data_IF_550206577796
#
_entry.id   IF_550206577796
#
_cell.length_a   1.000
_cell.length_b   1.000
_cell.length_c   1.000
_cell.angle_alpha   90.00
_cell.angle_beta   90.00
_cell.angle_gamma   90.00
#
_symmetry.space_group_name_H-M   'P 1'
#
loop_
_entity.id
_entity.type
_entity.pdbx_description
1 polymer ?
#
# COMPACT_ATOMS: atom_id res chain seq x y z
N UNK A 1 9.33 2.98 -26.53
CA UNK A 1 8.84 4.15 -26.99
C UNK A 1 9.80 4.97 -27.45
N UNK A 2 10.06 5.59 -28.32
CA UNK A 2 11.24 7.06 -28.31
C UNK A 2 10.47 8.03 -29.13
N UNK A 3 10.05 8.97 -28.01
CA UNK A 3 9.51 10.10 -28.70
C UNK A 3 10.53 11.58 -28.51
N UNK A 4 10.49 11.83 -29.72
CA UNK A 4 11.52 12.74 -29.70
C UNK A 4 11.06 14.31 -29.24
N UNK A 5 10.53 14.24 -28.03
CA UNK A 5 10.44 15.09 -27.41
C UNK A 5 10.71 15.11 -25.74
N UNK A 6 11.38 16.40 -25.29
CA UNK A 6 11.98 15.92 -23.48
C UNK A 6 10.64 15.37 -22.87
N UNK A 7 11.10 14.13 -22.29
CA UNK A 7 10.27 13.08 -21.40
C UNK A 7 10.75 13.98 -19.59
N UNK A 8 9.86 14.76 -19.56
CA UNK A 8 9.85 15.25 -18.14
C UNK A 8 9.62 14.09 -17.04
N UNK A 9 10.35 13.70 -15.88
CA UNK A 9 9.97 13.14 -14.57
C UNK A 9 9.64 13.82 -13.90
N UNK A 10 7.88 14.38 -13.50
CA UNK A 10 7.42 14.94 -12.34
C UNK A 10 7.76 14.11 -10.91
N UNK A 11 7.68 12.47 -11.11
CA UNK A 11 8.66 12.52 -9.38
C UNK A 11 9.86 13.01 -9.04
N UNK A 12 10.86 13.62 -10.08
CA UNK A 12 11.80 14.72 -9.42
C UNK A 12 12.09 15.77 -9.60
N UNK A 13 10.83 16.49 -9.71
CA UNK A 13 10.39 18.07 -9.43
C UNK A 13 11.08 18.79 -8.48
N UNK A 14 12.25 20.08 -8.63
CA UNK A 14 11.82 20.17 -7.27
C UNK A 14 11.09 21.12 -6.76
N UNK A 15 10.42 21.50 -7.10
CA UNK A 15 8.89 21.96 -6.66
C UNK A 15 7.74 20.73 -6.23
N UNK A 16 7.72 20.54 -4.85
CA UNK A 16 7.27 19.27 -4.38
C UNK A 16 5.57 19.87 -4.81
N UNK A 17 4.87 20.29 -5.25
CA UNK A 17 3.40 19.98 -5.61
C UNK A 17 3.76 20.06 -6.84
N UNK A 18 4.77 19.82 -7.66
CA UNK A 18 4.57 19.46 -9.11
C UNK A 18 5.07 17.35 -9.02
N UNK A 19 5.69 17.40 -7.84
CA UNK A 19 5.79 15.77 -7.75
C UNK A 19 4.81 15.14 -8.02
N UNK A 20 5.11 13.70 -8.78
CA UNK A 20 3.74 12.87 -8.62
C UNK A 20 4.38 11.36 -8.86
N UNK A 21 3.69 10.27 -8.05
CA UNK A 21 4.17 9.21 -7.47
C UNK A 21 3.91 9.12 -6.26
N UNK A 22 2.74 9.14 -5.21
CA UNK A 22 2.22 8.96 -3.86
C UNK A 22 2.37 7.60 -3.37
N UNK A 23 3.68 7.57 -3.37
CA UNK A 23 4.09 5.42 -2.36
C UNK A 23 4.00 5.76 -1.17
N UNK A 24 3.01 4.51 -0.45
CA UNK A 24 2.33 4.37 0.58
C UNK A 24 3.47 4.35 1.77
N UNK A 25 4.65 3.55 0.92
CA UNK A 25 6.16 3.45 2.29
C UNK A 25 6.97 4.64 2.17
N UNK A 26 7.08 5.35 1.12
CA UNK A 26 8.03 6.38 1.11
C UNK A 26 7.65 7.96 1.32
N UNK A 27 5.97 8.13 1.24
CA UNK A 27 6.27 9.14 1.63
C UNK A 27 5.76 9.59 2.57
N UNK A 28 5.24 10.92 3.38
CA UNK A 28 4.92 11.07 4.43
C UNK A 28 2.95 11.73 4.09
N UNK A 29 1.98 11.15 4.44
CA UNK A 29 0.64 12.17 4.11
C UNK A 29 0.19 11.90 5.84
N UNK A 30 -0.79 12.81 5.41
CA UNK A 30 -1.94 13.50 6.50
C UNK A 30 -2.80 13.19 6.57
N UNK A 31 -3.52 12.66 7.24
CA UNK A 31 -5.24 12.22 7.37
C UNK A 31 -6.54 13.16 7.20
N UNK A 32 -6.94 14.11 6.91
CA UNK A 32 -8.17 14.59 7.47
C UNK A 32 -9.31 14.27 6.42
N UNK A 33 -10.68 14.01 7.83
CA UNK A 33 -11.66 12.89 7.21
C UNK A 33 -11.75 12.07 6.36
N UNK A 34 -10.71 11.29 5.72
CA UNK A 34 -10.30 10.11 5.01
C UNK A 34 -9.77 10.57 3.64
N UNK A 35 -9.98 11.60 3.73
CA UNK A 35 -8.66 11.87 2.35
C UNK A 35 -7.01 12.01 3.08
N UNK A 36 -6.49 11.93 2.19
CA UNK A 36 -4.59 11.91 2.29
C UNK A 36 -4.29 13.25 1.72
N UNK A 37 -3.49 13.96 2.36
CA UNK A 37 -2.62 14.95 1.70
C UNK A 37 -1.53 14.84 1.96
N UNK A 38 -0.96 15.48 1.36
CA UNK A 38 0.96 15.52 1.40
C UNK A 38 1.08 16.60 2.23
N UNK A 39 2.28 15.62 3.06
CA UNK A 39 2.28 16.65 4.76
C UNK A 39 3.29 17.95 4.04
N UNK A 40 3.54 18.24 3.05
CA UNK A 40 4.47 19.75 2.55
C UNK A 40 2.98 20.28 1.56
N UNK A 41 1.84 20.89 1.93
CA UNK A 41 1.43 21.91 1.26
C UNK A 41 0.03 21.58 1.25
N UNK A 42 -0.53 20.08 1.87
CA UNK A 42 -1.57 20.15 1.78
C UNK A 42 -2.29 19.69 0.66
N UNK A 43 -2.04 19.02 -0.13
CA UNK A 43 -2.15 18.72 -1.40
C UNK A 43 -2.87 17.67 -1.34
N UNK A 44 -4.22 17.29 -1.63
CA UNK A 44 -5.24 15.96 -1.78
C UNK A 44 -4.56 15.10 -2.94
N UNK A 45 -4.70 13.89 -2.13
CA UNK A 45 -3.75 12.70 -2.83
C UNK A 45 -5.10 11.91 -2.98
N UNK A 46 -5.53 11.32 -4.71
CA UNK A 46 -6.55 11.21 -4.93
C UNK A 46 -5.97 9.63 -5.26
N UNK A 47 -4.86 9.31 -5.40
CA UNK A 47 -4.31 7.42 -5.55
C UNK A 47 -2.71 7.47 -4.71
N UNK A 48 -2.60 6.56 -4.18
CA UNK A 48 -1.91 5.97 -3.17
C UNK A 48 -1.37 4.58 -3.89
N UNK A 49 0.11 4.27 -4.47
CA UNK A 49 1.02 3.57 -4.74
C UNK A 49 1.21 2.63 -3.66
N UNK A 50 0.80 1.32 -3.53
CA UNK A 50 1.23 0.01 -2.76
C UNK A 50 2.44 -0.56 -3.17
N UNK A 51 3.36 -0.38 -4.05
CA UNK A 51 3.80 -1.44 -5.18
C UNK A 51 4.95 -2.03 -4.27
N UNK A 52 5.22 -2.23 -3.06
CA UNK A 52 6.33 -2.47 -2.45
C UNK A 52 5.51 -3.92 -1.22
N UNK A 53 4.25 -3.65 -1.67
CA UNK A 53 3.01 -4.59 -0.78
C UNK A 53 2.81 -5.67 -1.29
N UNK A 54 2.41 -6.99 -0.80
CA UNK A 54 2.08 -8.25 -1.23
C UNK A 54 0.34 -8.06 -1.54
N UNK A 55 0.03 -8.29 -2.53
CA UNK A 55 -1.44 -8.73 -2.95
C UNK A 55 -1.90 -9.74 -1.81
N UNK A 56 -1.37 -10.37 -1.16
CA UNK A 56 -1.43 -11.66 -0.11
C UNK A 56 -1.66 -10.96 1.66
N UNK A 57 -1.01 -9.52 1.77
CA UNK A 57 -1.31 -8.82 2.76
C UNK A 57 -2.41 -7.97 3.12
N UNK A 58 -2.73 -7.29 1.51
CA UNK A 58 -4.21 -6.79 1.56
C UNK A 58 -5.40 -7.91 1.75
N UNK A 59 -5.14 -8.99 1.47
CA UNK A 59 -5.82 -10.08 1.39
C UNK A 59 -6.67 -10.17 2.89
N UNK A 60 -5.25 -10.30 4.10
CA UNK A 60 -5.24 -10.46 5.15
C UNK A 60 -5.70 -9.49 6.42
N UNK A 61 -5.30 -8.54 5.23
CA UNK A 61 -5.80 -6.99 6.15
C UNK A 61 -7.57 -7.03 5.71
N UNK A 62 -7.97 -7.48 4.52
CA UNK A 62 -9.36 -7.41 4.52
C UNK A 62 -10.42 -8.23 5.60
N UNK A 63 -9.28 -9.57 6.05
CA UNK A 63 -9.94 -10.64 6.58
C UNK A 63 -9.71 -10.04 7.97
N UNK A 64 -8.87 -9.27 8.41
CA UNK A 64 -9.67 -8.73 9.92
C UNK A 64 -7.77 -8.80 10.84
N UNK A 65 -6.74 -9.47 9.44
CA UNK A 65 -5.35 -9.56 10.44
C UNK A 65 -4.66 -8.28 9.89
N UNK A 66 -3.74 -7.64 11.24
CA UNK A 66 -2.95 -6.61 11.29
C UNK A 66 -2.00 -6.51 10.32
N UNK A 67 -1.70 -6.45 9.29
CA UNK A 67 -0.81 -6.86 8.08
C UNK A 67 0.01 -5.32 8.14
N UNK A 68 1.14 -5.69 8.44
CA UNK A 68 2.05 -4.30 8.24
C UNK A 68 2.19 -3.24 6.81
N UNK A 69 0.93 -2.75 6.73
CA UNK A 69 0.55 -1.78 5.41
C UNK A 69 0.38 -0.35 5.90
N UNK A 70 1.35 0.46 5.59
CA UNK A 70 0.91 1.98 5.89
C UNK A 70 -0.44 2.60 5.37
N UNK A 71 -0.89 3.52 6.29
CA UNK A 71 -2.40 3.51 5.95
C UNK A 71 -3.13 3.08 5.45
N UNK A 72 -3.49 1.41 6.10
CA UNK A 72 -4.42 0.24 6.34
C UNK A 72 -5.64 1.12 6.27
N UNK A 73 -5.66 2.03 7.35
CA UNK A 73 -7.34 2.26 7.69
C UNK A 73 -7.77 3.16 6.69
N UNK A 74 -7.15 3.98 5.95
CA UNK A 74 -7.55 4.40 4.52
C UNK A 74 -7.90 3.83 3.32
N UNK A 75 -7.02 2.69 3.29
CA UNK A 75 -7.27 1.56 2.58
C UNK A 75 -8.35 0.61 2.94
N UNK A 76 -9.08 0.35 4.25
CA UNK A 76 -9.87 -0.50 4.39
C UNK A 76 -11.28 0.57 4.53
N UNK A 77 -11.40 1.73 4.30
CA UNK A 77 -12.51 2.81 4.33
C UNK A 77 -12.89 3.01 3.11
N UNK A 78 -12.02 3.14 2.04
CA UNK A 78 -12.05 2.92 0.51
C UNK A 78 -12.90 1.36 0.07
N UNK A 79 -11.81 0.66 0.54
CA UNK A 79 -12.02 -0.44 0.01
C UNK A 79 -13.49 -1.29 0.75
N UNK A 80 -14.42 -0.92 1.59
CA UNK A 80 -15.49 -1.15 1.99
C UNK A 80 -16.70 -0.14 2.06
N UNK A 81 -16.05 1.00 1.31
CA UNK A 81 -17.07 2.17 1.41
C UNK A 81 -18.50 2.05 0.77
N UNK A 82 -18.57 0.96 -0.23
CA UNK A 82 -19.92 0.78 -0.60
C UNK A 82 -20.73 -0.36 0.18
N UNK A 83 -19.93 -1.10 1.14
CA UNK A 83 -20.32 -1.80 2.36
C UNK A 83 -19.61 -1.98 3.32
N UNK A 84 -19.64 -0.70 3.82
CA UNK A 84 -18.81 -0.68 5.39
C UNK A 84 -19.11 -2.19 6.53
N UNK A 85 -19.97 -2.37 6.28
CA UNK A 85 -20.43 -3.68 7.63
C UNK A 85 -20.05 -4.94 7.02
N UNK A 86 -19.08 -5.01 6.02
CA UNK A 86 -18.04 -6.30 5.67
C UNK A 86 -16.84 -5.55 5.98
N UNK A 87 -16.50 -4.45 6.85
CA UNK A 87 -15.30 -4.11 7.28
C UNK A 87 -14.51 -4.69 8.22
N UNK A 88 -13.82 -5.16 8.31
CA UNK A 88 -13.43 -5.52 10.04
C UNK A 88 -13.35 -4.71 11.19
N UNK A 89 -14.41 -5.08 12.14
CA UNK A 89 -14.14 -4.22 13.21
C UNK A 89 -13.00 -3.97 13.90
N UNK A 90 -11.82 -4.79 13.96
CA UNK A 90 -11.04 -4.77 14.67
C UNK A 90 -9.70 -5.55 13.93
N UNK A 91 -8.41 -4.97 13.82
CA UNK A 91 -7.41 -5.94 13.41
C UNK A 91 -6.46 -6.45 14.38
N UNK A 92 -6.20 -7.85 14.04
CA UNK A 92 -5.49 -8.53 15.22
C UNK A 92 -4.35 -9.20 14.16
N UNK A 93 -2.83 -8.70 15.24
CA UNK A 93 -1.59 -9.29 14.65
C UNK A 93 -1.67 -11.14 14.44
N UNK A 94 -1.18 -10.98 13.89
CA UNK A 94 -0.88 -12.55 13.41
C UNK A 94 0.32 -13.25 14.27
N UNK A 95 0.17 -14.11 14.86
CA UNK A 95 0.49 -14.75 16.13
C UNK A 95 2.17 -15.52 15.52
N UNK A 96 3.06 -15.28 16.28
CA UNK A 96 4.58 -15.92 15.76
C UNK A 96 4.75 -17.06 15.26
N UNK A 97 3.60 -18.18 15.56
CA UNK A 97 3.75 -19.34 14.66
C UNK A 97 2.92 -19.31 12.97
N UNK A 98 2.36 -18.52 12.92
CA UNK A 98 1.53 -18.00 11.71
C UNK A 98 2.86 -17.41 10.61
N UNK A 99 2.94 -16.40 11.25
CA UNK A 99 4.71 -15.81 10.60
C UNK A 99 5.69 -16.77 10.59
N UNK A 100 6.04 -17.81 11.28
CA UNK A 100 7.28 -18.58 10.69
C UNK A 100 6.56 -19.55 9.83
N UNK A 101 5.43 -19.97 9.61
CA UNK A 101 4.82 -21.40 8.55
C UNK A 101 5.09 -20.28 7.49
N UNK A 102 4.33 -19.32 7.45
CA UNK A 102 4.55 -18.54 5.81
C UNK A 102 6.00 -18.31 5.12
N UNK A 103 6.84 -17.81 6.68
CA UNK A 103 8.26 -17.63 5.84
C UNK A 103 8.75 -19.07 5.21
N UNK A 104 8.32 -20.01 5.80
CA UNK A 104 8.42 -21.43 5.52
C UNK A 104 8.23 -21.33 4.13
N UNK A 105 6.74 -21.55 4.12
CA UNK A 105 5.78 -21.85 2.86
C UNK A 105 6.55 -20.63 1.44
N UNK A 106 6.95 -19.53 1.34
CA UNK A 106 7.62 -18.75 0.36
C UNK A 106 8.76 -19.52 0.41
N UNK A 107 9.39 -19.62 1.18
CA UNK A 107 10.79 -20.65 0.89
C UNK A 107 10.68 -21.46 -0.24
N UNK A 108 9.62 -22.71 0.48
CA UNK A 108 9.57 -23.66 -0.18
C UNK A 108 9.36 -23.03 -1.69
N UNK A 109 8.15 -22.47 -1.65
CA UNK A 109 7.57 -22.06 -3.21
C UNK A 109 8.50 -21.75 -3.74
N UNK A 110 9.46 -20.97 -3.72
CA UNK A 110 10.81 -20.28 -4.13
C UNK A 110 11.90 -21.71 -4.85
N UNK A 111 11.65 -22.56 -4.16
CA UNK A 111 12.27 -24.06 -4.57
C UNK A 111 12.05 -24.66 -5.30
N UNK A 112 10.54 -24.74 -5.28
CA UNK A 112 9.61 -25.69 -6.32
C UNK A 112 9.68 -25.21 -7.68
N UNK A 113 9.76 -23.66 -7.93
CA UNK A 113 10.14 -22.60 -8.92
C UNK A 113 11.62 -22.70 -9.78
N UNK A 114 12.52 -23.30 -8.93
CA UNK A 114 13.90 -23.48 -9.33
C UNK A 114 14.31 -25.14 -9.50
N UNK A 115 13.35 -25.54 -9.19
CA UNK A 115 13.73 -27.13 -9.81
C UNK A 115 12.89 -27.06 -10.71
N UNK A 116 11.39 -26.95 -10.91
CA UNK A 116 10.87 -27.14 -12.12
C UNK A 116 11.16 -26.08 -13.32
#
# INVERSE_FOLDING_TARGET
MRSERPIYNFTQSPNGQDRTGNCADADPFVNVDNVLYNEQGLKPIHRIHYMNYSSADFARLCQGEDANINYKDIFLHYRFLKNPEQKPTQLVPPNSLTKATRKLQGIMGKFKRTIS
#
